data_IF_297464195621
#
_entry.id   IF_297464195621
#
_cell.length_a   1.000
_cell.length_b   1.000
_cell.length_c   1.000
_cell.angle_alpha   90.00
_cell.angle_beta   90.00
_cell.angle_gamma   90.00
#
_symmetry.space_group_name_H-M   'P 1'
#
loop_
_entity.id
_entity.type
_entity.pdbx_description
1 polymer ?
#
# COMPACT_ATOMS: atom_id res chain seq x y z
N UNK A 1 -20.04 34.07 24.62
CA UNK A 1 -18.60 33.64 24.59
C UNK A 1 -17.81 33.99 24.09
N UNK A 2 -17.57 35.01 23.29
CA UNK A 2 -16.88 35.65 21.91
C UNK A 2 -16.38 34.43 20.99
N UNK A 3 -15.74 33.33 21.70
CA UNK A 3 -15.14 32.12 20.91
C UNK A 3 -16.21 31.05 20.38
N UNK A 4 -16.84 30.77 21.43
CA UNK A 4 -18.45 29.93 21.14
C UNK A 4 -19.21 30.54 19.86
N UNK A 5 -19.50 31.78 20.03
CA UNK A 5 -19.98 32.51 18.66
C UNK A 5 -19.48 32.11 16.91
N UNK A 6 -18.08 32.97 17.72
CA UNK A 6 -17.19 32.54 16.44
C UNK A 6 -17.28 31.22 15.92
N UNK A 7 -17.18 30.10 16.59
CA UNK A 7 -16.90 28.13 16.75
C UNK A 7 -18.29 28.11 16.09
N UNK A 8 -19.75 28.72 16.17
CA UNK A 8 -20.41 28.59 15.73
C UNK A 8 -20.87 28.49 14.32
N UNK A 9 -20.87 30.34 13.62
CA UNK A 9 -20.40 30.75 12.66
C UNK A 9 -19.61 29.96 11.61
N UNK A 10 -18.29 29.33 12.19
CA UNK A 10 -17.58 28.57 11.12
C UNK A 10 -18.17 27.56 10.95
N UNK A 11 -19.02 26.71 11.97
CA UNK A 11 -19.55 25.38 11.60
C UNK A 11 -20.47 25.86 10.98
N UNK A 12 -21.56 26.74 11.17
CA UNK A 12 -22.61 27.08 9.71
C UNK A 12 -22.44 26.85 8.65
N UNK A 13 -20.86 27.66 8.05
CA UNK A 13 -20.34 27.75 7.33
C UNK A 13 -19.76 26.46 6.26
N UNK A 14 -19.66 25.61 7.15
CA UNK A 14 -19.45 24.29 6.80
C UNK A 14 -20.75 23.69 5.37
N UNK A 15 -20.07 23.70 4.41
CA UNK A 15 -20.30 22.34 3.36
C UNK A 15 -20.17 20.84 3.84
N UNK A 16 -21.17 20.28 4.19
CA UNK A 16 -21.07 19.09 4.61
C UNK A 16 -20.74 17.93 3.32
N UNK A 17 -21.61 18.06 2.05
CA UNK A 17 -21.03 17.09 1.28
C UNK A 17 -19.74 17.61 0.56
N UNK A 18 -19.09 18.37 0.89
CA UNK A 18 -17.77 19.14 0.43
C UNK A 18 -16.75 18.12 1.68
N UNK A 19 -17.16 18.07 2.96
CA UNK A 19 -16.48 17.58 3.94
C UNK A 19 -16.52 16.53 3.81
N UNK A 20 -17.32 15.65 3.83
CA UNK A 20 -17.67 14.44 3.35
C UNK A 20 -17.08 13.66 2.49
N UNK A 21 -16.89 14.30 1.10
CA UNK A 21 -15.55 13.91 -0.12
C UNK A 21 -14.36 13.98 0.16
N UNK A 22 -14.46 15.38 1.38
CA UNK A 22 -12.38 15.63 1.64
C UNK A 22 -11.87 14.17 2.67
N UNK A 23 -13.00 13.64 3.75
CA UNK A 23 -13.22 12.60 4.27
C UNK A 23 -12.81 11.10 3.69
N UNK A 24 -13.34 11.25 3.09
CA UNK A 24 -13.41 9.78 1.53
C UNK A 24 -12.06 9.57 0.97
N UNK A 25 -11.33 11.21 0.17
CA UNK A 25 -10.24 11.58 0.07
C UNK A 25 -9.16 11.27 0.63
N UNK A 26 -9.04 11.48 2.05
CA UNK A 26 -8.33 11.28 3.19
C UNK A 26 -8.21 10.24 3.37
N UNK A 27 -9.08 8.96 3.60
CA UNK A 27 -9.60 8.01 4.04
C UNK A 27 -8.89 7.05 2.95
N UNK A 28 -8.87 7.16 1.18
CA UNK A 28 -8.01 6.53 0.49
C UNK A 28 -6.89 6.63 0.11
N UNK A 29 -6.20 8.12 0.94
CA UNK A 29 -4.68 8.12 1.23
C UNK A 29 -4.15 7.80 2.34
N UNK A 30 -4.77 7.35 3.33
CA UNK A 30 -4.26 6.69 4.23
C UNK A 30 -4.16 5.33 4.06
N UNK A 31 -5.40 4.89 3.56
CA UNK A 31 -5.21 3.08 3.28
C UNK A 31 -3.83 3.43 2.04
N UNK A 32 -3.58 4.24 0.82
CA UNK A 32 -2.51 3.78 -0.02
C UNK A 32 -1.44 3.84 0.64
N UNK A 33 -1.06 4.45 1.26
CA UNK A 33 -0.06 4.83 2.87
C UNK A 33 0.32 3.93 2.91
N UNK A 34 -0.97 2.90 3.88
CA UNK A 34 -0.49 1.80 4.64
C UNK A 34 0.25 0.34 4.17
N UNK A 35 -0.39 0.44 2.55
CA UNK A 35 0.28 -0.39 1.28
C UNK A 35 1.62 -0.39 1.31
N UNK A 36 2.13 0.79 1.26
CA UNK A 36 3.96 1.41 0.89
C UNK A 36 4.30 1.14 2.14
N UNK A 37 3.88 1.43 3.64
CA UNK A 37 4.90 0.90 4.22
C UNK A 37 4.84 -0.64 4.38
N UNK A 38 3.59 -1.54 4.44
CA UNK A 38 3.59 -3.23 4.40
C UNK A 38 4.41 -3.04 3.30
N UNK A 39 5.09 -2.89 1.60
CA UNK A 39 5.51 -3.28 1.18
C UNK A 39 6.85 -3.06 1.19
N UNK A 40 7.36 -1.56 2.40
CA UNK A 40 8.48 -1.81 2.31
C UNK A 40 9.36 -2.22 3.74
N UNK A 41 7.98 -3.09 4.68
CA UNK A 41 8.28 -4.10 5.36
C UNK A 41 8.56 -5.19 4.77
N UNK A 42 8.61 -5.75 3.35
CA UNK A 42 8.21 -7.15 2.95
C UNK A 42 9.67 -7.10 2.40
N UNK A 43 9.52 -5.88 1.63
CA UNK A 43 11.06 -5.75 0.91
C UNK A 43 12.48 -5.64 1.77
N UNK A 44 12.54 -5.31 2.90
CA UNK A 44 13.61 -5.37 3.73
C UNK A 44 13.43 -6.50 4.34
N UNK A 45 12.67 -7.69 4.54
CA UNK A 45 12.44 -8.97 5.04
C UNK A 45 12.91 -9.45 3.80
N UNK A 46 12.72 -9.62 2.57
CA UNK A 46 13.33 -10.07 1.33
C UNK A 46 14.90 -10.12 1.51
N UNK A 47 15.48 -8.66 1.91
CA UNK A 47 16.65 -8.46 1.70
C UNK A 47 17.38 -9.74 2.59
N UNK A 48 16.68 -9.41 3.99
CA UNK A 48 17.23 -9.99 5.07
C UNK A 48 17.67 -11.61 4.63
N UNK A 49 16.29 -12.00 4.19
CA UNK A 49 16.40 -13.71 3.49
C UNK A 49 17.70 -14.07 2.80
N UNK A 50 17.70 -13.20 1.92
CA UNK A 50 18.86 -12.92 0.86
C UNK A 50 20.01 -13.60 1.17
N UNK A 51 20.27 -12.66 2.48
CA UNK A 51 21.17 -12.56 3.37
C UNK A 51 21.77 -13.66 4.12
N UNK A 52 20.94 -14.58 4.18
CA UNK A 52 20.94 -15.45 5.55
C UNK A 52 21.27 -16.80 4.78
N UNK A 53 22.17 -17.85 5.43
CA UNK A 53 22.80 -18.64 5.33
C UNK A 53 21.76 -20.33 5.38
N UNK A 54 20.60 -19.93 5.09
CA UNK A 54 19.62 -20.73 5.74
C UNK A 54 18.82 -20.99 4.26
N UNK A 55 17.69 -22.57 4.12
CA UNK A 55 17.19 -22.63 3.41
C UNK A 55 15.39 -21.75 3.41
N UNK A 56 16.20 -20.99 1.95
CA UNK A 56 15.33 -19.89 1.78
C UNK A 56 13.80 -20.09 0.91
N UNK A 57 14.06 -20.56 -0.14
CA UNK A 57 12.68 -21.08 -0.90
C UNK A 57 11.53 -20.96 -0.33
N UNK A 58 10.99 -21.93 0.92
CA UNK A 58 9.95 -21.76 1.38
C UNK A 58 9.23 -20.07 1.44
N UNK A 59 9.98 -19.77 2.41
CA UNK A 59 9.82 -18.07 2.76
C UNK A 59 9.94 -17.14 1.99
N UNK A 60 10.95 -17.27 0.62
CA UNK A 60 10.99 -16.19 -0.39
C UNK A 60 9.45 -16.55 -1.41
N UNK A 61 9.08 -17.69 -1.43
CA UNK A 61 7.77 -17.97 -2.08
C UNK A 61 6.56 -16.98 -1.36
N UNK A 62 6.45 -17.32 0.50
CA UNK A 62 5.56 -16.43 1.22
C UNK A 62 5.87 -15.23 0.53
N UNK A 63 7.13 -14.44 0.85
CA UNK A 63 7.42 -13.38 0.93
C UNK A 63 6.63 -12.76 -0.83
N UNK A 64 6.51 -14.01 -1.80
CA UNK A 64 6.12 -12.97 -2.97
C UNK A 64 4.93 -13.25 -3.22
N UNK A 65 4.06 -14.29 -1.87
CA UNK A 65 2.55 -14.25 -2.17
C UNK A 65 2.08 -12.94 -2.02
N UNK A 66 2.62 -12.20 -0.74
CA UNK A 66 2.26 -11.44 0.14
C UNK A 66 2.60 -9.91 -0.41
N UNK A 67 3.97 -10.49 -1.61
CA UNK A 67 3.81 -8.36 -2.56
C UNK A 67 2.76 -8.46 -3.26
N UNK A 68 2.51 -9.62 -4.04
CA UNK A 68 1.27 -10.11 -4.80
C UNK A 68 0.06 -9.73 -4.11
N UNK A 69 -0.41 -9.71 -2.93
CA UNK A 69 -1.50 -9.32 -2.51
C UNK A 69 -1.56 -7.76 -2.33
N UNK A 70 -0.16 -7.05 -2.11
CA UNK A 70 -0.05 -5.64 -1.95
C UNK A 70 -0.23 -5.24 -3.26
N UNK A 71 0.77 -5.70 -4.25
CA UNK A 71 0.13 -5.00 -5.42
C UNK A 71 -0.84 -5.15 -5.78
N UNK A 72 -1.78 -6.09 -5.96
CA UNK A 72 -3.26 -5.94 -5.93
C UNK A 72 -4.21 -4.64 -5.10
N UNK A 73 -3.78 -4.98 -3.95
CA UNK A 73 -3.86 -3.92 -3.40
C UNK A 73 -4.11 -2.50 -3.67
N UNK A 74 -3.02 -2.36 -3.90
CA UNK A 74 -2.35 -0.62 -4.25
C UNK A 74 -3.13 -0.38 -5.96
N UNK A 75 -2.63 -1.76 -6.60
CA UNK A 75 -3.70 -1.04 -7.98
C UNK A 75 -4.95 -1.00 -7.84
N UNK A 76 -6.08 -1.80 -6.88
CA UNK A 76 -7.62 -1.18 -7.34
C UNK A 76 -7.38 -0.11 -6.43
N UNK A 77 -6.89 0.52 -5.43
CA UNK A 77 -7.06 1.74 -4.56
C UNK A 77 -6.67 2.78 -5.01
N UNK A 78 -5.46 2.70 -6.00
CA UNK A 78 -4.94 3.86 -6.68
C UNK A 78 -5.61 4.52 -7.65
N UNK A 79 -6.12 6.05 -7.66
CA UNK A 79 -6.63 6.51 -8.33
C UNK A 79 -5.03 7.77 -9.54
N UNK A 80 -4.42 6.75 -9.38
CA UNK A 80 -3.04 7.29 -9.81
C UNK A 80 -2.48 6.51 -10.94
N UNK A 81 -2.03 6.98 -12.40
CA UNK A 81 -1.78 5.89 -13.43
C UNK A 81 -0.38 5.55 -13.00
N UNK A 82 0.41 6.17 -12.30
CA UNK A 82 2.16 5.85 -11.95
C UNK A 82 1.87 4.63 -10.83
N UNK A 83 0.40 4.96 -10.02
CA UNK A 83 1.17 3.41 -8.94
C UNK A 83 0.22 2.40 -9.16
N UNK A 84 -0.91 2.76 -10.51
CA UNK A 84 -1.62 1.52 -11.40
C UNK A 84 -0.95 0.61 -11.95
N UNK A 85 0.88 1.57 -12.65
CA UNK A 85 1.27 1.45 -13.20
C UNK A 85 2.39 0.28 -12.73
N UNK A 86 2.84 0.76 -11.60
CA UNK A 86 3.86 0.08 -10.43
C UNK A 86 3.18 -1.04 -10.09
N UNK A 87 1.83 -1.19 -9.54
CA UNK A 87 1.76 -2.54 -9.01
C UNK A 87 1.27 -3.56 -10.05
N UNK A 88 1.38 -3.30 -11.78
CA UNK A 88 1.29 -3.56 -12.85
C UNK A 88 3.08 -4.57 -12.86
N UNK A 89 3.63 -4.10 -12.99
CA UNK A 89 4.99 -3.97 -12.75
C UNK A 89 5.76 -5.38 -11.65
N UNK A 90 5.37 -4.49 -10.71
CA UNK A 90 5.63 -5.70 -9.28
C UNK A 90 4.93 -6.75 -9.87
N UNK A 91 3.68 -6.93 -9.94
CA UNK A 91 3.12 -8.64 -10.44
C UNK A 91 3.86 -9.24 -11.11
N UNK A 92 4.57 -8.69 -12.17
CA UNK A 92 5.21 -9.66 -13.41
C UNK A 92 6.98 -9.43 -12.39
N UNK A 93 7.35 -8.55 -11.64
CA UNK A 93 8.84 -9.12 -11.15
C UNK A 93 8.59 -10.50 -10.26
N UNK A 94 7.23 -10.07 -9.33
CA UNK A 94 7.44 -11.12 -8.27
C UNK A 94 6.88 -12.14 -9.24
N UNK A 95 6.28 -12.64 -10.33
CA UNK A 95 6.20 -13.83 -10.89
C UNK A 95 7.76 -14.47 -11.49
N UNK A 96 8.48 -13.29 -11.88
CA UNK A 96 9.85 -13.47 -12.19
C UNK A 96 10.89 -14.40 -10.63
N UNK A 97 10.43 -13.66 -9.81
CA UNK A 97 10.91 -13.83 -8.21
C UNK A 97 10.56 -15.62 -8.03
N UNK A 98 9.16 -15.81 -8.37
CA UNK A 98 8.56 -17.19 -7.86
C UNK A 98 9.60 -17.95 -8.72
N UNK A 99 9.40 -18.13 -10.09
CA UNK A 99 9.91 -19.06 -10.86
C UNK A 99 11.54 -19.04 -10.97
N UNK A 100 12.29 -18.24 -10.03
CA UNK A 100 13.75 -17.84 -9.70
C UNK A 100 13.62 -19.41 -8.55
N UNK A 101 12.93 -18.98 -7.42
CA UNK A 101 12.79 -19.77 -6.34
C UNK A 101 12.42 -21.04 -6.78
N UNK A 102 11.41 -21.38 -7.36
CA UNK A 102 11.36 -23.02 -8.07
C UNK A 102 12.82 -23.68 -8.42
N UNK A 103 12.96 -22.88 -9.47
CA UNK A 103 13.68 -23.28 -10.33
C UNK A 103 15.57 -23.83 -9.18
N UNK A 104 15.42 -22.94 -8.31
CA UNK A 104 16.71 -23.38 -7.11
C UNK A 104 16.51 -23.92 -5.97
N UNK A 105 15.12 -24.71 -5.84
CA UNK A 105 14.52 -25.93 -4.71
C UNK A 105 15.13 -26.93 -5.71
#
# INVERSE_FOLDING_TARGET
NRLKERLEELTEAIDNDRLEQEMVFIAQKADVDEELDRLETHLTEIERVLESDELMGRRLDFLMQELNREANTLGSKSISNITTQASVDMKVLTEQMREQIQNIE
#
